data_IF_102370146471
#
_entry.id   IF_102370146471
#
_cell.length_a   1.000
_cell.length_b   1.000
_cell.length_c   1.000
_cell.angle_alpha   90.00
_cell.angle_beta   90.00
_cell.angle_gamma   90.00
#
_symmetry.space_group_name_H-M   'P 1'
#
loop_
_entity.id
_entity.type
_entity.pdbx_description
1 polymer ?
#
# COMPACT_ATOMS: atom_id res chain seq x y z
N UNK A 1 -25.49 2.99 -2.76
CA UNK A 1 -25.46 1.69 -3.37
C UNK A 1 -24.63 0.60 -2.77
N UNK A 2 -25.21 -0.60 -3.08
CA UNK A 2 -24.33 -1.77 -2.68
C UNK A 2 -23.16 -1.91 -3.47
N UNK A 3 -22.96 -1.40 -4.18
CA UNK A 3 -21.18 -1.40 -4.63
C UNK A 3 -20.54 -0.61 -4.48
N UNK A 4 -20.80 0.23 -4.03
CA UNK A 4 -20.15 1.64 -2.90
C UNK A 4 -19.79 1.29 -1.89
N UNK A 5 -20.76 0.79 -1.18
CA UNK A 5 -20.83 0.44 0.20
C UNK A 5 -19.60 -0.78 0.11
N UNK A 6 -19.42 -1.86 -0.92
CA UNK A 6 -18.80 -2.69 -1.02
C UNK A 6 -17.40 -2.56 -1.14
N UNK A 7 -17.56 -1.00 -2.12
CA UNK A 7 -15.81 -0.61 -2.37
C UNK A 7 -14.98 0.10 -0.85
N UNK A 8 -16.01 0.65 -0.30
CA UNK A 8 -15.68 1.25 0.90
C UNK A 8 -15.28 0.23 1.72
N UNK A 9 -15.94 -0.91 2.35
CA UNK A 9 -15.55 -1.58 2.92
C UNK A 9 -14.11 -2.75 2.75
N UNK A 10 -14.37 -2.95 1.36
CA UNK A 10 -12.56 -3.31 0.89
C UNK A 10 -11.54 -2.56 1.06
N UNK A 11 -11.75 -1.32 0.77
CA UNK A 11 -10.56 -0.02 0.92
C UNK A 11 -10.29 -0.20 2.64
N UNK A 12 -11.41 0.17 3.01
CA UNK A 12 -11.53 0.31 4.60
C UNK A 12 -10.61 -0.93 5.21
N UNK A 13 -10.79 -2.05 5.12
CA UNK A 13 -10.41 -3.15 5.01
C UNK A 13 -8.77 -3.08 4.83
N UNK A 14 -8.53 -2.63 3.41
CA UNK A 14 -6.99 -2.93 3.11
C UNK A 14 -6.28 -2.03 4.46
N UNK A 15 -6.96 -0.92 4.29
CA UNK A 15 -6.00 0.33 5.50
C UNK A 15 -5.68 -0.20 6.60
N UNK A 16 -6.95 -0.84 7.54
CA UNK A 16 -6.65 -1.41 8.37
C UNK A 16 -5.58 -2.74 8.75
N UNK A 17 -5.65 -3.66 7.60
CA UNK A 17 -4.63 -4.49 7.12
C UNK A 17 -3.01 -3.67 7.37
N UNK A 18 -3.13 -2.55 6.37
CA UNK A 18 -1.84 -1.97 6.13
C UNK A 18 -1.54 -1.65 7.53
N UNK A 19 -1.98 -0.68 8.58
CA UNK A 19 -1.89 -0.10 9.40
C UNK A 19 -1.81 -1.53 10.31
N UNK A 20 -2.09 -2.43 10.51
CA UNK A 20 -2.13 -3.60 11.92
C UNK A 20 -0.85 -4.10 11.29
N UNK A 21 -0.71 -3.94 10.18
CA UNK A 21 1.37 -4.40 10.00
C UNK A 21 2.26 -3.55 10.47
N UNK A 22 1.87 -2.38 10.76
CA UNK A 22 2.90 -1.64 11.54
C UNK A 22 3.98 -1.00 10.62
N UNK A 23 4.89 -1.49 10.55
CA UNK A 23 6.09 -0.83 9.83
C UNK A 23 6.71 -2.09 8.79
N UNK A 24 6.70 -1.49 7.03
CA UNK A 24 7.51 -2.26 6.61
C UNK A 24 8.80 -1.77 6.13
N UNK A 25 9.92 -2.50 6.62
CA UNK A 25 10.88 -1.83 6.43
C UNK A 25 11.53 -0.70 7.63
N UNK A 26 11.35 0.26 6.88
CA UNK A 26 11.66 1.71 7.70
C UNK A 26 10.57 2.72 6.86
N UNK A 27 9.38 2.19 6.62
CA UNK A 27 8.00 2.47 6.16
C UNK A 27 7.20 2.56 6.95
N UNK A 28 6.47 3.22 8.06
CA UNK A 28 5.23 3.51 9.11
C UNK A 28 3.89 3.34 8.31
N UNK A 29 3.34 2.00 8.28
CA UNK A 29 2.23 1.78 7.97
C UNK A 29 0.69 2.29 8.60
N UNK A 30 1.25 2.64 9.50
CA UNK A 30 0.33 3.31 10.85
C UNK A 30 -0.76 4.12 10.14
N UNK A 31 -0.32 5.13 9.73
CA UNK A 31 -0.69 6.14 9.39
C UNK A 31 -1.90 6.52 8.29
N UNK A 32 -1.71 5.34 7.50
CA UNK A 32 -2.58 4.37 6.56
C UNK A 32 -3.93 3.95 6.74
N UNK A 33 -4.19 3.55 7.91
CA UNK A 33 -5.57 3.52 8.59
C UNK A 33 -5.82 4.57 9.11
N UNK A 34 -5.79 5.74 9.06
CA UNK A 34 -6.44 7.08 9.60
C UNK A 34 -6.89 7.78 8.45
N UNK A 35 -6.30 7.37 7.42
CA UNK A 35 -6.31 8.03 6.06
C UNK A 35 -7.77 7.74 5.06
N UNK A 36 -8.15 8.39 4.68
CA UNK A 36 -9.56 7.80 3.71
C UNK A 36 -9.74 8.45 2.18
N UNK A 37 -9.93 7.90 1.24
CA UNK A 37 -9.89 8.16 -0.52
C UNK A 37 -9.03 6.96 -0.82
N UNK A 38 -8.87 7.07 -2.41
CA UNK A 38 -8.23 6.11 -3.30
C UNK A 38 -6.78 5.60 -3.19
N UNK A 39 -6.20 6.83 -2.95
CA UNK A 39 -4.36 6.84 -2.40
C UNK A 39 -4.05 7.41 -1.30
N UNK A 40 -2.68 6.86 -1.30
CA UNK A 40 -2.13 7.16 -0.47
C UNK A 40 -0.25 7.34 -0.57
N UNK A 41 0.23 8.38 -0.32
CA UNK A 41 1.67 8.24 -0.13
C UNK A 41 2.42 7.57 0.73
N UNK A 42 3.51 6.82 0.48
CA UNK A 42 4.40 5.81 0.66
C UNK A 42 5.95 7.39 1.03
N UNK A 43 6.36 7.35 2.19
CA UNK A 43 7.53 7.82 2.01
C UNK A 43 8.76 7.24 1.50
N UNK A 44 8.95 6.58 0.30
CA UNK A 44 10.06 6.19 -0.05
C UNK A 44 10.57 7.04 -1.20
N UNK A 45 11.92 6.44 -1.84
CA UNK A 45 12.76 7.20 -2.81
C UNK A 45 12.13 6.87 -4.44
N UNK A 46 12.30 7.41 -5.27
CA UNK A 46 11.91 7.27 -6.71
C UNK A 46 12.75 6.13 -7.02
N UNK A 47 14.13 6.04 -6.58
CA UNK A 47 14.73 4.13 -6.68
C UNK A 47 14.32 3.27 -5.77
N UNK A 48 13.62 3.51 -4.90
CA UNK A 48 13.10 2.14 -4.68
C UNK A 48 11.37 1.70 -4.80
N UNK A 49 10.58 3.29 -5.70
CA UNK A 49 9.69 2.77 -6.70
C UNK A 49 9.92 2.07 -7.79
N UNK A 50 11.26 2.30 -8.63
CA UNK A 50 11.66 1.01 -9.92
C UNK A 50 11.91 0.00 -9.16
N UNK A 51 12.61 -0.10 -8.12
CA UNK A 51 12.99 -1.60 -7.58
C UNK A 51 11.65 -2.44 -7.48
N UNK A 52 10.84 -1.79 -6.86
CA UNK A 52 9.86 -2.91 -6.44
C UNK A 52 8.69 -3.04 -7.53
N UNK A 53 9.20 -1.90 -8.72
CA UNK A 53 8.57 -2.38 -10.07
C UNK A 53 9.23 -3.41 -10.67
N UNK A 54 10.73 -3.17 -10.68
CA UNK A 54 11.60 -4.41 -11.86
C UNK A 54 12.09 -5.51 -11.35
N UNK A 55 11.72 -5.51 -9.05
CA UNK A 55 12.16 -6.65 -8.54
C UNK A 55 11.26 -7.25 -8.35
N UNK A 56 10.02 -6.62 -8.12
CA UNK A 56 8.48 -7.56 -7.41
C UNK A 56 7.33 -7.50 -8.40
N UNK A 57 7.54 -6.22 -9.37
CA UNK A 57 6.29 -6.13 -10.49
C UNK A 57 5.06 -5.85 -9.73
N UNK A 58 5.65 -4.71 -8.58
CA UNK A 58 4.77 -3.43 -8.10
C UNK A 58 4.97 -2.16 -8.54
N UNK A 59 3.70 -2.08 -9.07
CA UNK A 59 3.67 -0.90 -10.11
C UNK A 59 3.24 0.20 -9.47
N UNK A 60 3.56 1.64 -8.98
CA UNK A 60 2.60 2.64 -8.34
C UNK A 60 3.64 4.20 -9.08
N UNK A 61 3.58 5.14 -8.60
CA UNK A 61 3.48 6.38 -9.13
C UNK A 61 5.05 6.90 -8.50
N UNK A 62 5.91 7.30 -9.24
CA UNK A 62 7.18 7.52 -8.86
C UNK A 62 7.18 8.81 -7.80
N UNK A 63 6.55 9.23 -7.48
CA UNK A 63 6.20 10.06 -6.22
C UNK A 63 5.84 9.23 -4.64
N UNK A 64 6.14 7.91 -5.03
CA UNK A 64 4.84 6.87 -4.12
C UNK A 64 4.11 6.84 -3.36
N UNK A 65 2.97 7.24 -4.37
CA UNK A 65 1.63 7.19 -4.64
C UNK A 65 1.08 6.11 -4.48
N UNK A 66 0.36 5.53 -4.02
CA UNK A 66 -0.18 4.00 -4.20
C UNK A 66 -1.93 4.15 -4.30
N UNK A 67 -2.35 3.56 -5.25
CA UNK A 67 -3.73 3.31 -5.56
C UNK A 67 -4.74 2.10 -4.32
N UNK A 68 -5.09 2.46 -3.39
CA UNK A 68 -5.74 1.68 -2.08
C UNK A 68 -6.55 0.81 -3.51
N UNK A 69 -7.64 1.14 -4.01
CA UNK A 69 -8.60 0.39 -5.00
C UNK A 69 -8.01 -0.99 -5.00
N UNK A 70 -6.74 -0.82 -5.74
CA UNK A 70 -5.80 -1.80 -6.60
C UNK A 70 -5.09 -3.04 -5.27
N UNK A 71 -5.14 -2.40 -4.37
CA UNK A 71 -4.91 -3.45 -3.36
C UNK A 71 -6.16 -4.91 -2.49
N UNK A 72 -5.45 -5.49 -2.47
CA UNK A 72 -6.61 -6.37 -2.45
C UNK A 72 -6.49 -7.57 -1.26
N UNK A 73 -7.15 -8.57 -0.22
CA UNK A 73 -6.16 -9.33 0.58
C UNK A 73 -5.47 -10.03 0.13
N UNK A 74 -5.41 -10.54 -1.06
CA UNK A 74 -4.73 -11.74 -1.88
C UNK A 74 -3.17 -11.28 -1.62
N UNK A 75 -2.92 -9.94 -2.51
CA UNK A 75 -1.68 -9.54 -2.83
C UNK A 75 -1.40 -8.58 -2.10
N UNK A 76 -1.72 -8.07 -0.71
CA UNK A 76 -1.28 -7.39 0.19
C UNK A 76 -0.25 -7.87 0.81
N UNK A 77 -0.20 -9.30 1.25
CA UNK A 77 1.25 -9.28 1.96
C UNK A 77 2.58 -9.77 0.93
N UNK A 78 2.19 -9.75 0.11
CA UNK A 78 3.58 -9.39 -1.13
C UNK A 78 4.27 -8.12 -1.09
N UNK A 79 2.72 -7.48 -1.24
CA UNK A 79 3.10 -5.98 -0.84
C UNK A 79 3.88 -5.25 -0.02
N UNK A 80 3.48 -5.64 1.09
CA UNK A 80 4.06 -5.28 2.56
C UNK A 80 5.40 -6.12 2.55
N UNK A 81 5.46 -7.17 1.89
CA UNK A 81 7.17 -8.22 2.22
C UNK A 81 8.26 -7.07 0.79
N UNK A 82 7.57 -6.62 0.31
CA UNK A 82 8.17 -6.06 -0.82
C UNK A 82 8.49 -5.21 -0.46
N UNK A 83 7.86 -4.37 -0.05
CA UNK A 83 7.86 -2.91 0.63
C UNK A 83 9.38 -2.71 1.84
N UNK A 84 8.92 -4.12 2.59
CA UNK A 84 10.30 -4.21 3.64
C UNK A 84 11.08 -4.59 3.07
N UNK A 85 11.49 -5.24 2.00
CA UNK A 85 12.65 -5.45 1.72
C UNK A 85 13.57 -4.62 1.07
N UNK A 86 12.84 -3.27 0.40
CA UNK A 86 13.32 -2.30 -0.71
C UNK A 86 13.49 -1.07 0.17
N UNK A 87 12.18 -0.75 1.48
CA UNK A 87 12.85 0.18 1.87
C UNK A 87 13.53 -0.06 3.84
N UNK A 88 14.40 -0.74 3.35
CA UNK A 88 15.51 -1.23 4.46
C UNK A 88 15.67 -0.14 5.25
#
# INVERSE_FOLDING_TARGET
LAELDTMRARMRQVRDALAAAGTAGRVDLTPLGHQNGLFSMLPITKEEVATLREEHGIYMAASGRINIAGLTPGNLPKFIAALAAVAV
#
